data_IF_754600890136
#
_entry.id   IF_754600890136
#
_cell.length_a   1.000
_cell.length_b   1.000
_cell.length_c   1.000
_cell.angle_alpha   90.00
_cell.angle_beta   90.00
_cell.angle_gamma   90.00
#
_symmetry.space_group_name_H-M   'P 1'
#
loop_
_entity.id
_entity.type
_entity.pdbx_description
1 polymer ?
#
# COMPACT_ATOMS: atom_id res chain seq x y z
N UNK A 1 2.60 -20.13 3.85
CA UNK A 1 2.89 -18.63 3.43
C UNK A 1 1.95 -18.05 2.18
N UNK A 2 2.17 -16.55 2.29
CA UNK A 2 1.17 -15.79 1.35
C UNK A 2 2.06 -15.01 0.94
N UNK A 3 1.45 -14.88 -1.25
CA UNK A 3 2.36 -14.31 -1.69
C UNK A 3 1.18 -14.14 -2.94
N UNK A 4 1.13 -12.59 -3.05
CA UNK A 4 0.18 -12.29 -4.64
C UNK A 4 0.87 -11.02 -5.30
N UNK A 5 0.05 -10.53 -6.09
CA UNK A 5 0.35 -9.73 -7.08
C UNK A 5 -0.85 -8.65 -6.92
N UNK A 6 -0.68 -7.39 -7.59
CA UNK A 6 -1.96 -6.41 -7.80
C UNK A 6 -2.02 -6.24 -9.29
N UNK A 7 -3.48 -6.31 -9.71
CA UNK A 7 -3.50 -5.44 -11.31
C UNK A 7 -3.08 -4.03 -11.23
N UNK A 8 -2.58 -3.50 -11.38
CA UNK A 8 -2.83 -1.78 -11.49
C UNK A 8 -2.56 -1.38 -10.54
N UNK A 9 -1.56 -1.39 -9.73
CA UNK A 9 -1.12 -1.06 -8.41
C UNK A 9 -1.07 0.40 -8.32
N UNK A 10 -0.80 1.04 -8.96
CA UNK A 10 -0.10 2.38 -9.24
C UNK A 10 -1.27 3.47 -9.43
N UNK A 11 -2.02 2.65 -10.89
CA UNK A 11 -2.96 3.38 -11.27
C UNK A 11 -4.25 3.41 -10.47
N UNK A 12 -4.23 2.43 -9.64
CA UNK A 12 -5.27 2.67 -8.66
C UNK A 12 -5.52 3.37 -7.27
N UNK A 13 -4.23 3.72 -7.08
CA UNK A 13 -3.69 4.08 -5.81
C UNK A 13 -4.04 5.36 -5.67
N UNK A 14 -5.37 5.46 -4.57
CA UNK A 14 -5.74 6.95 -4.21
C UNK A 14 -4.78 7.88 -3.52
N UNK A 15 -5.57 9.28 -3.78
CA UNK A 15 -4.72 10.34 -3.06
C UNK A 15 -4.60 10.42 -1.65
N UNK A 16 -5.73 9.70 -0.87
CA UNK A 16 -5.45 9.04 0.67
C UNK A 16 -4.64 8.26 0.82
N UNK A 17 -4.32 7.02 -0.02
CA UNK A 17 -3.23 6.10 0.51
C UNK A 17 -1.64 6.42 -0.08
N UNK A 18 -1.79 7.89 -1.00
CA UNK A 18 -0.58 8.26 -1.06
C UNK A 18 -0.35 9.22 0.36
N UNK A 19 -1.20 10.17 0.37
CA UNK A 19 -0.92 11.06 1.18
C UNK A 19 -0.58 10.38 2.95
N UNK A 20 -1.09 9.13 3.53
CA UNK A 20 -0.91 8.33 4.18
C UNK A 20 0.49 7.65 4.26
N UNK A 21 0.89 7.43 3.10
CA UNK A 21 2.48 7.26 2.96
C UNK A 21 3.48 8.17 3.25
N UNK A 22 2.80 9.47 2.94
CA UNK A 22 3.87 10.61 2.84
C UNK A 22 3.98 11.09 4.75
N UNK A 23 2.90 10.70 5.26
CA UNK A 23 2.37 11.00 6.46
C UNK A 23 3.22 9.95 7.59
N UNK A 24 3.31 8.88 7.07
CA UNK A 24 4.60 7.81 7.56
C UNK A 24 5.85 8.18 7.22
N UNK A 25 6.71 9.25 6.43
CA UNK A 25 7.55 9.40 6.00
C UNK A 25 8.32 10.48 6.36
N UNK A 26 7.20 11.40 6.47
CA UNK A 26 6.72 12.75 7.75
C UNK A 26 7.31 12.91 8.97
N UNK A 27 6.87 11.51 9.62
CA UNK A 27 6.84 11.29 11.21
C UNK A 27 8.33 10.18 11.51
N UNK A 28 8.79 9.75 10.33
CA UNK A 28 10.08 9.17 10.50
C UNK A 28 10.94 9.96 10.41
N UNK A 29 10.83 10.88 9.50
CA UNK A 29 11.67 12.05 9.42
C UNK A 29 11.58 13.17 10.60
N UNK A 30 10.27 13.44 11.15
CA UNK A 30 10.67 14.46 12.42
C UNK A 30 11.23 13.72 13.50
N UNK A 31 10.50 12.03 13.56
CA UNK A 31 11.32 11.31 15.13
C UNK A 31 12.55 11.62 14.88
N UNK A 32 13.52 11.47 13.76
CA UNK A 32 15.11 11.42 13.69
C UNK A 32 15.51 12.53 14.23
N UNK A 33 14.72 13.87 14.35
CA UNK A 33 15.77 14.67 14.73
C UNK A 33 16.26 15.58 13.83
N UNK A 34 16.36 15.31 12.43
CA UNK A 34 17.62 15.63 11.78
C UNK A 34 16.95 16.67 10.71
N UNK A 35 15.81 16.88 10.75
CA UNK A 35 15.14 17.89 9.98
C UNK A 35 14.32 18.73 10.32
N UNK A 36 14.57 20.09 10.06
CA UNK A 36 14.17 21.94 10.23
C UNK A 36 12.72 21.23 9.94
N UNK A 37 11.74 22.29 10.69
CA UNK A 37 9.94 22.37 10.01
C UNK A 37 9.93 22.81 8.57
N UNK A 38 10.74 23.60 8.24
CA UNK A 38 10.72 23.96 6.75
C UNK A 38 10.59 22.85 5.92
N UNK A 39 12.00 21.79 6.18
CA UNK A 39 12.38 20.63 5.68
C UNK A 39 10.72 19.85 5.67
N UNK A 40 10.32 19.70 6.86
CA UNK A 40 9.29 18.48 7.25
C UNK A 40 7.63 19.42 6.43
N UNK A 41 7.92 20.66 6.22
CA UNK A 41 6.57 21.14 5.79
C UNK A 41 6.74 20.71 4.24
N UNK A 42 7.82 20.90 3.54
CA UNK A 42 8.23 20.43 1.84
C UNK A 42 7.90 18.96 1.76
N UNK A 43 8.40 18.32 2.62
CA UNK A 43 7.41 17.01 2.88
C UNK A 43 6.21 16.19 2.52
N UNK A 44 5.04 17.09 3.39
CA UNK A 44 3.85 17.17 2.93
C UNK A 44 3.53 18.14 1.45
N UNK A 45 3.98 19.49 1.03
CA UNK A 45 4.02 20.09 -0.24
C UNK A 45 4.14 18.60 -1.23
N UNK A 46 5.14 18.10 -1.49
CA UNK A 46 5.62 16.91 -2.03
C UNK A 46 4.77 15.57 -2.11
N UNK A 47 4.34 15.47 -0.70
CA UNK A 47 2.80 14.18 -1.07
C UNK A 47 1.54 14.94 -1.23
N UNK A 48 1.24 16.17 -1.00
CA UNK A 48 0.20 16.89 -1.79
C UNK A 48 0.30 16.74 -3.69
N UNK A 49 1.82 17.43 -4.00
CA UNK A 49 2.32 17.11 -5.46
C UNK A 49 2.21 16.05 -6.01
N UNK A 50 2.02 14.89 -5.35
CA UNK A 50 2.44 13.91 -5.63
C UNK A 50 0.94 13.12 -5.64
N UNK A 51 0.22 13.42 -4.56
CA UNK A 51 -1.43 13.12 -4.44
C UNK A 51 -2.30 13.09 -5.88
N UNK A 52 -2.13 14.91 -6.08
CA UNK A 52 -2.93 15.65 -7.12
C UNK A 52 -2.12 15.94 -8.46
N UNK A 53 -1.46 15.05 -8.87
CA UNK A 53 -0.88 15.52 -9.88
C UNK A 53 -1.46 16.03 -11.22
N UNK A 54 -0.50 17.49 -11.47
CA UNK A 54 -0.83 18.28 -12.78
C UNK A 54 -0.43 17.47 -13.45
N UNK A 55 -0.44 17.14 -14.80
CA UNK A 55 0.03 16.60 -15.98
C UNK A 55 -0.66 17.13 -17.20
N UNK A 56 0.20 17.58 -18.57
CA UNK A 56 0.24 18.08 -19.69
C UNK A 56 0.04 16.95 -20.34
N UNK A 57 -1.30 16.56 -20.93
CA UNK A 57 -2.10 15.95 -21.62
C UNK A 57 -2.14 16.23 -23.28
N UNK A 58 -1.61 16.32 -23.71
CA UNK A 58 -1.42 17.19 -25.45
C UNK A 58 -2.06 18.28 -25.27
N UNK A 59 -1.31 19.54 -24.73
CA UNK A 59 -1.56 20.32 -24.43
C UNK A 59 -2.66 20.99 -23.25
N UNK A 60 -3.10 20.17 -22.89
CA UNK A 60 -4.31 19.97 -21.80
C UNK A 60 -3.72 19.83 -20.34
N UNK A 61 -3.99 20.94 -19.42
CA UNK A 61 -3.60 20.51 -18.44
C UNK A 61 -4.34 20.02 -17.71
N UNK A 62 -4.38 18.91 -17.29
CA UNK A 62 -5.00 18.53 -16.44
C UNK A 62 -4.56 17.73 -15.02
N UNK A 63 -5.87 17.61 -14.04
CA UNK A 63 -5.16 17.20 -12.28
C UNK A 63 -5.66 15.90 -12.20
N UNK A 64 -4.66 15.04 -11.62
CA UNK A 64 -5.50 13.98 -11.35
C UNK A 64 -5.72 13.36 -9.96
N UNK A 65 -6.39 12.57 -9.86
CA UNK A 65 -6.70 11.87 -7.94
C UNK A 65 -6.39 11.02 -8.01
N UNK A 66 -5.31 10.69 -7.00
CA UNK A 66 -4.05 9.59 -7.26
C UNK A 66 -3.45 9.39 -8.60
N UNK A 67 -3.09 7.82 -8.59
CA UNK A 67 -2.47 7.34 -9.37
C UNK A 67 -0.81 8.04 -8.59
N UNK A 68 0.04 6.75 -8.80
CA UNK A 68 1.53 7.19 -8.56
C UNK A 68 2.29 7.19 -9.95
N UNK A 69 2.97 7.77 -10.85
CA UNK A 69 3.83 7.87 -11.64
C UNK A 69 4.81 7.01 -11.99
N UNK A 70 4.93 5.78 -12.63
CA UNK A 70 6.40 5.26 -12.39
C UNK A 70 7.30 5.27 -12.76
N UNK A 71 7.44 6.85 -13.25
CA UNK A 71 8.73 7.98 -13.12
C UNK A 71 9.21 8.56 -11.78
N UNK A 72 8.89 8.24 -10.28
CA UNK A 72 8.34 8.89 -9.45
C UNK A 72 9.82 8.57 -9.47
N UNK A 73 10.92 9.67 -8.59
CA UNK A 73 12.06 8.54 -8.01
C UNK A 73 11.65 7.56 -6.32
N UNK A 74 10.49 8.27 -5.68
CA UNK A 74 9.78 7.35 -4.55
C UNK A 74 8.87 6.50 -5.02
N UNK A 75 8.37 6.12 -6.32
CA UNK A 75 7.97 5.08 -6.61
C UNK A 75 7.52 3.49 -6.13
N UNK A 76 8.85 3.10 -5.46
CA UNK A 76 8.87 1.56 -5.33
C UNK A 76 9.07 2.06 -3.42
N UNK A 77 8.83 3.11 -3.22
CA UNK A 77 9.28 3.50 -1.45
C UNK A 77 7.47 3.64 -1.55
N UNK A 78 6.54 4.49 -2.10
CA UNK A 78 5.75 4.71 -2.07
C UNK A 78 4.79 3.32 -1.44
N UNK A 79 5.19 2.57 -2.85
CA UNK A 79 4.38 1.70 -3.28
C UNK A 79 4.24 0.42 -2.59
N UNK A 80 5.56 0.32 -1.92
CA UNK A 80 5.71 -0.51 -0.73
C UNK A 80 5.15 -0.70 0.84
N UNK A 81 5.16 1.45 0.83
CA UNK A 81 4.56 1.73 2.17
C UNK A 81 3.04 1.15 1.99
N UNK A 82 2.74 1.52 1.06
CA UNK A 82 0.89 1.69 0.87
C UNK A 82 0.34 -0.07 0.68
N UNK A 83 1.47 -0.84 -0.02
CA UNK A 83 0.96 -2.13 0.07
C UNK A 83 1.29 -2.49 1.41
N UNK A 84 1.94 -2.35 2.50
CA UNK A 84 1.90 -2.62 3.82
C UNK A 84 0.29 -2.26 4.54
N UNK A 85 0.25 -0.62 4.55
CA UNK A 85 -1.32 -0.34 4.81
C UNK A 85 -2.22 -0.88 4.36
N UNK A 86 -2.06 -1.39 3.15
CA UNK A 86 -3.23 -2.36 2.03
C UNK A 86 -3.54 -3.62 3.26
N UNK A 87 -2.58 -4.25 3.64
CA UNK A 87 -2.36 -5.67 3.86
C UNK A 87 -3.43 -5.70 5.79
N UNK A 88 -2.40 -4.25 6.14
CA UNK A 88 -2.35 -4.15 7.54
C UNK A 88 -4.33 -3.85 7.75
N UNK A 89 -4.57 -2.82 6.30
CA UNK A 89 -6.44 -2.55 6.49
C UNK A 89 -7.06 -4.23 6.54
N UNK A 90 -6.47 -5.18 5.17
CA UNK A 90 -7.46 -5.79 5.18
C UNK A 90 -7.22 -6.61 6.28
N UNK A 91 -6.28 -7.02 7.00
CA UNK A 91 -6.06 -7.37 8.71
C UNK A 91 -7.30 -6.88 9.40
N UNK A 92 -7.18 -5.83 9.54
CA UNK A 92 -8.08 -5.22 10.46
C UNK A 92 -9.36 -5.71 9.97
N UNK A 93 -10.32 -5.65 9.21
CA UNK A 93 -11.80 -6.01 8.39
C UNK A 93 -11.61 -7.45 8.76
N UNK A 94 -10.80 -8.70 8.05
CA UNK A 94 -10.75 -9.93 8.31
C UNK A 94 -11.10 -10.32 10.05
N UNK A 95 -9.90 -9.72 10.67
CA UNK A 95 -9.75 -9.52 12.37
C UNK A 95 -10.81 -9.85 12.79
N UNK A 96 -11.50 -11.13 13.20
CA UNK A 96 -12.51 -11.16 14.15
C UNK A 96 -12.91 -9.81 15.72
N UNK A 97 -11.47 -9.37 15.94
CA UNK A 97 -11.43 -8.64 17.13
C UNK A 97 -12.10 -7.30 16.00
N UNK A 98 -11.90 -7.12 15.09
CA UNK A 98 -11.75 -5.40 14.41
C UNK A 98 -10.69 -4.83 14.44
N UNK A 99 -9.46 -5.15 15.21
CA UNK A 99 -8.10 -4.38 15.40
C UNK A 99 -6.99 -4.75 14.59
N UNK A 100 -5.94 -4.23 14.70
CA UNK A 100 -4.51 -4.43 14.15
C UNK A 100 -3.25 -4.32 14.45
N UNK A 101 -3.34 -4.16 16.17
CA UNK A 101 -2.36 -4.15 17.14
C UNK A 101 -1.74 -5.82 17.08
N UNK A 102 -2.28 -6.74 16.75
CA UNK A 102 -2.00 -8.02 16.51
C UNK A 102 -1.09 -8.48 15.57
N UNK A 103 -1.11 -7.47 14.53
CA UNK A 103 -0.81 -7.64 12.98
C UNK A 103 0.89 -8.13 12.75
N UNK A 104 1.44 -7.42 13.71
CA UNK A 104 3.24 -8.00 13.90
C UNK A 104 3.12 -9.11 14.74
N UNK A 105 2.78 -10.12 15.29
CA UNK A 105 2.28 -10.47 16.27
C UNK A 105 2.49 -12.21 15.26
N UNK A 106 1.52 -12.04 14.38
CA UNK A 106 1.24 -12.79 13.48
C UNK A 106 1.39 -12.95 12.31
N UNK A 107 1.74 -11.48 11.91
CA UNK A 107 2.27 -11.86 10.27
C UNK A 107 3.44 -11.13 9.84
N UNK A 108 4.47 -11.69 9.79
CA UNK A 108 5.78 -11.32 8.79
C UNK A 108 5.83 -10.82 7.25
N UNK A 109 5.66 -9.44 6.88
CA UNK A 109 5.01 -9.32 5.71
C UNK A 109 6.77 -8.39 5.54
N UNK A 110 6.76 -8.65 4.04
CA UNK A 110 7.65 -8.65 3.59
C UNK A 110 7.14 -7.78 2.09
N UNK A 111 7.40 -6.44 1.69
CA UNK A 111 6.89 -5.79 0.61
C UNK A 111 8.02 -4.85 -0.22
N UNK A 112 7.47 -5.24 -1.62
CA UNK A 112 8.50 -4.43 -2.43
C UNK A 112 8.25 -3.81 -3.90
N UNK A 113 7.67 -2.57 -4.01
CA UNK A 113 6.82 -2.25 -4.70
C UNK A 113 5.41 -2.36 -4.52
N UNK A 114 4.95 -2.87 -5.65
CA UNK A 114 3.21 -3.41 -5.27
C UNK A 114 3.96 -5.58 -4.61
N UNK A 115 4.88 -5.57 -5.10
CA UNK A 115 5.40 -7.04 -4.54
C UNK A 115 5.04 -7.39 -3.35
N UNK A 116 4.12 -8.52 -2.62
CA UNK A 116 4.41 -8.94 -1.39
C UNK A 116 4.46 -10.09 -0.69
N UNK A 117 5.05 -10.98 -0.18
CA UNK A 117 5.59 -12.09 0.49
C UNK A 117 5.13 -11.82 1.78
N UNK A 118 4.55 -12.72 2.47
CA UNK A 118 4.12 -13.33 3.99
C UNK A 118 3.99 -14.31 4.52
N UNK A 119 4.39 -14.62 6.05
CA UNK A 119 4.30 -15.46 6.94
C UNK A 119 3.47 -15.46 7.56
N UNK A 120 2.05 -16.73 7.57
CA UNK A 120 1.19 -16.27 8.85
C UNK A 120 1.33 -16.92 9.87
N UNK A 121 1.14 -16.99 10.94
CA UNK A 121 1.04 -17.37 12.05
C UNK A 121 -0.30 -18.81 11.86
N UNK A 122 0.20 -19.99 12.75
CA UNK A 122 -0.92 -20.89 12.15
C UNK A 122 -2.39 -20.78 13.17
N UNK A 123 -2.32 -19.72 14.63
CA UNK A 123 -3.31 -19.16 14.86
C UNK A 123 -4.30 -18.32 14.22
N UNK A 124 -4.12 -17.81 12.94
CA UNK A 124 -4.57 -16.58 12.64
C UNK A 124 -4.71 -16.93 11.08
N UNK A 125 -5.27 -18.19 10.52
CA UNK A 125 -5.60 -18.90 9.70
C UNK A 125 -6.54 -18.28 8.51
N UNK A 126 -7.51 -17.59 9.50
CA UNK A 126 -8.38 -16.82 8.30
C UNK A 126 -7.83 -15.72 7.80
N UNK A 127 -6.62 -15.29 8.10
CA UNK A 127 -6.12 -13.96 6.87
C UNK A 127 -4.87 -15.03 6.29
N UNK A 128 -5.45 -15.31 5.14
CA UNK A 128 -4.80 -16.07 3.61
C UNK A 128 -5.26 -15.62 2.68
N UNK A 129 -4.41 -16.35 1.81
CA UNK A 129 -4.51 -15.40 0.38
C UNK A 129 -6.31 -15.12 -0.28
N UNK A 130 -6.78 -15.71 0.07
CA UNK A 130 -8.53 -16.08 -0.52
C UNK A 130 -9.68 -15.19 -0.17
N UNK A 131 -9.07 -14.86 1.45
CA UNK A 131 -9.67 -13.86 2.02
C UNK A 131 -9.30 -13.05 1.95
N UNK A 132 -7.91 -12.44 1.84
CA UNK A 132 -7.47 -11.16 1.64
C UNK A 132 -7.84 -10.76 0.32
N UNK A 133 -8.09 -11.88 -1.41
CA UNK A 133 -8.14 -11.40 -2.15
C UNK A 133 -9.95 -10.82 -2.45
N UNK A 134 -10.75 -11.59 -1.33
CA UNK A 134 -12.13 -11.42 -1.40
C UNK A 134 -12.61 -10.48 -0.70
N UNK A 135 -11.43 -9.82 0.32
CA UNK A 135 -11.45 -8.20 0.80
C UNK A 135 -11.09 -6.96 0.07
N UNK A 136 -10.05 -7.45 -0.74
CA UNK A 136 -9.48 -6.45 -2.14
C UNK A 136 -11.04 -6.31 -2.93
N UNK A 137 -11.71 -7.59 -3.23
CA UNK A 137 -12.30 -7.18 -4.49
C UNK A 137 -13.56 -5.96 -3.92
N UNK A 138 -14.02 -6.63 -2.73
CA UNK A 138 -15.08 -5.18 -2.17
C UNK A 138 -14.69 -4.06 -2.20
N UNK A 139 -13.52 -3.64 -2.11
CA UNK A 139 -12.76 -2.24 -2.42
C UNK A 139 -12.41 -1.99 -4.13
N UNK A 140 -12.75 -2.81 -4.57
CA UNK A 140 -12.40 -2.77 -6.25
C UNK A 140 -10.70 -3.25 -6.84
N UNK A 141 -10.12 -3.61 -5.80
CA UNK A 141 -8.89 -3.96 -5.99
C UNK A 141 -8.65 -5.14 -6.71
N UNK A 142 -7.79 -5.71 -7.34
CA UNK A 142 -7.70 -7.36 -7.69
C UNK A 142 -6.54 -7.64 -7.57
N UNK A 143 -6.60 -8.49 -6.58
CA UNK A 143 -4.79 -9.10 -6.02
C UNK A 143 -5.30 -10.54 -6.54
N UNK A 144 -4.24 -11.49 -6.80
CA UNK A 144 -4.30 -12.36 -7.55
C UNK A 144 -3.01 -13.34 -7.05
N UNK A 145 -2.83 -14.81 -7.25
CA UNK A 145 -2.00 -15.36 -6.61
C UNK A 145 -0.53 -14.76 -7.26
N UNK A 146 0.70 -14.77 -7.14
CA UNK A 146 2.21 -14.69 -7.65
C UNK A 146 1.91 -15.12 -9.08
N UNK A 147 1.73 -16.39 -9.22
CA UNK A 147 1.51 -16.88 -10.42
C UNK A 147 -0.13 -16.31 -11.15
N UNK A 148 -0.25 -15.42 -11.94
CA UNK A 148 -1.11 -15.16 -12.77
C UNK A 148 -2.45 -15.69 -13.08
N UNK A 149 -1.86 -17.01 -13.38
CA UNK A 149 -2.72 -18.24 -14.30
C UNK A 149 -3.34 -19.02 -12.78
N UNK A 150 -2.56 -18.89 -11.76
CA UNK A 150 -2.97 -19.78 -10.54
C UNK A 150 -4.03 -19.19 -10.05
N UNK A 151 -5.46 -20.53 -9.67
CA UNK A 151 -6.20 -20.83 -8.91
C UNK A 151 -5.67 -20.29 -7.69
N UNK A 152 -6.61 -19.07 -6.90
CA UNK A 152 -6.40 -18.78 -5.55
C UNK A 152 -6.11 -19.79 -4.43
N UNK A 153 -5.23 -19.93 -3.71
CA UNK A 153 -5.46 -20.86 -2.46
C UNK A 153 -4.99 -20.57 -1.57
N UNK A 154 -5.58 -20.91 -0.35
CA UNK A 154 -5.82 -20.22 1.02
C UNK A 154 -3.68 -20.14 1.55
N UNK A 155 -3.09 -21.03 1.27
CA UNK A 155 -1.63 -20.64 1.59
C UNK A 155 -0.81 -21.29 0.37
N UNK A 156 0.24 -21.06 -0.13
CA UNK A 156 1.23 -21.54 -0.62
C UNK A 156 2.35 -22.45 0.47
#
# INVERSE_FOLDING_TARGET
VVAGDYKAFDKKMSPKEILSAFDILHDMCKRSGNYTEEELQVIRCIGEDTAYPLVDYNGDLVQFYGSNPSGNPLTVILNSIVNSLRMRYVYYILNPRNECDSFNDNVSLMTYGDDNIMSVSETTDWFNHTKIASAFETMGIVYTMADKEAESVPFI
#
